data_IF_198031448325
#
_entry.id   IF_198031448325
#
_cell.length_a   1.000
_cell.length_b   1.000
_cell.length_c   1.000
_cell.angle_alpha   90.00
_cell.angle_beta   90.00
_cell.angle_gamma   90.00
#
_symmetry.space_group_name_H-M   'P 1'
#
loop_
_entity.id
_entity.type
_entity.pdbx_description
1 polymer ?
#
# COMPACT_ATOMS: atom_id res chain seq x y z
N UNK A 1 -16.40 -9.02 -7.29
CA UNK A 1 -15.04 -9.10 -8.33
C UNK A 1 -16.24 -9.19 -10.29
N UNK A 2 -15.98 -8.63 -10.60
CA UNK A 2 -16.83 -8.31 -12.16
C UNK A 2 -15.59 -9.45 -13.26
N UNK A 3 -16.67 -10.40 -13.94
CA UNK A 3 -16.07 -11.02 -14.92
C UNK A 3 -15.89 -10.72 -15.99
N UNK A 4 -14.43 -10.99 -16.35
CA UNK A 4 -14.60 -10.34 -18.06
C UNK A 4 -14.09 -11.14 -18.85
N UNK A 5 -14.95 -10.98 -20.08
CA UNK A 5 -14.65 -13.02 -21.44
C UNK A 5 -13.45 -11.80 -22.24
N UNK A 6 -12.46 -12.72 -22.12
CA UNK A 6 -11.33 -12.32 -23.00
C UNK A 6 -11.52 -13.71 -23.87
N UNK A 7 -10.69 -13.14 -25.39
CA UNK A 7 -10.36 -14.29 -26.44
C UNK A 7 -8.88 -14.83 -26.24
N UNK A 8 -8.34 -15.29 -25.96
CA UNK A 8 -7.08 -16.15 -25.60
C UNK A 8 -7.01 -17.30 -26.22
N UNK A 9 -6.20 -17.52 -27.18
CA UNK A 9 -5.78 -18.28 -28.39
C UNK A 9 -7.40 -18.57 -29.17
N UNK A 10 -8.14 -18.10 -29.81
CA UNK A 10 -9.29 -17.92 -30.00
C UNK A 10 -10.76 -18.63 -29.60
N UNK A 11 -10.40 -19.05 -28.21
CA UNK A 11 -11.16 -19.21 -27.30
C UNK A 11 -11.83 -18.17 -26.44
N UNK A 12 -13.12 -18.22 -25.97
CA UNK A 12 -13.42 -17.19 -25.20
C UNK A 12 -13.47 -17.87 -23.74
N UNK A 13 -12.21 -17.08 -22.77
CA UNK A 13 -12.46 -17.39 -21.52
C UNK A 13 -12.73 -15.97 -20.80
N UNK A 14 -13.65 -16.59 -19.92
CA UNK A 14 -13.99 -16.26 -18.70
C UNK A 14 -12.90 -15.70 -17.63
N UNK A 15 -12.43 -14.24 -17.45
CA UNK A 15 -11.61 -14.46 -16.81
C UNK A 15 -11.95 -13.04 -15.23
N UNK A 16 -11.57 -13.02 -14.55
CA UNK A 16 -11.79 -12.47 -13.28
C UNK A 16 -10.90 -10.78 -13.65
N UNK A 17 -11.62 -10.20 -13.79
CA UNK A 17 -11.39 -8.89 -13.62
C UNK A 17 -10.61 -8.61 -12.13
N UNK A 18 -9.22 -8.25 -12.07
CA UNK A 18 -8.01 -7.37 -11.46
C UNK A 18 -9.02 -6.36 -11.27
N UNK A 19 -8.92 -5.99 -9.81
CA UNK A 19 -9.31 -5.17 -8.73
C UNK A 19 -8.42 -4.11 -9.29
N UNK A 20 -8.76 -2.99 -9.27
CA UNK A 20 -8.14 -1.50 -9.59
C UNK A 20 -8.26 -0.68 -8.62
N UNK A 21 -7.09 -0.97 -7.44
CA UNK A 21 -6.75 0.00 -6.19
C UNK A 21 -6.23 1.26 -6.83
N UNK A 22 -6.55 2.51 -6.20
CA UNK A 22 -5.88 3.85 -6.37
C UNK A 22 -5.90 4.13 -4.47
N UNK A 23 -4.77 5.46 -4.81
CA UNK A 23 -4.46 6.10 -3.65
C UNK A 23 -5.35 7.59 -3.33
N UNK A 24 -5.60 7.53 -2.55
CA UNK A 24 -6.43 9.50 -2.13
C UNK A 24 -5.39 9.56 -1.07
N UNK A 25 -5.53 10.69 -0.92
CA UNK A 25 -4.92 11.63 -0.05
C UNK A 25 -6.31 12.82 0.65
N UNK A 26 -7.14 13.25 0.36
CA UNK A 26 -8.15 13.03 0.76
C UNK A 26 -10.13 12.90 0.28
N UNK A 27 -10.66 12.90 0.78
CA UNK A 27 -12.00 12.77 0.35
C UNK A 27 -12.77 13.20 -0.95
N UNK A 28 -12.02 14.57 -1.72
CA UNK A 28 -12.58 14.63 -3.27
C UNK A 28 -11.75 14.09 -3.91
N UNK A 29 -10.32 13.83 -3.54
CA UNK A 29 -9.53 12.54 -4.74
C UNK A 29 -9.65 11.53 -4.65
N UNK A 30 -10.50 10.63 -3.14
CA UNK A 30 -11.00 9.93 -3.35
C UNK A 30 -12.67 9.95 -4.37
N UNK A 31 -14.00 10.43 -4.09
CA UNK A 31 -14.64 10.66 -5.06
C UNK A 31 -13.84 10.74 -6.93
N UNK A 32 -12.80 11.48 -7.00
CA UNK A 32 -12.49 11.70 -8.11
C UNK A 32 -12.18 9.96 -9.02
N UNK A 33 -10.91 9.39 -8.02
CA UNK A 33 -10.78 8.23 -8.03
C UNK A 33 -11.70 6.96 -8.24
N UNK A 34 -12.82 7.33 -7.98
CA UNK A 34 -13.69 6.25 -8.15
C UNK A 34 -15.02 6.28 -9.34
N UNK A 35 -14.67 7.90 -9.58
CA UNK A 35 -15.84 8.02 -10.47
C UNK A 35 -15.20 7.62 -12.19
N UNK A 36 -13.35 7.92 -12.07
CA UNK A 36 -12.62 7.39 -12.70
C UNK A 36 -12.80 5.63 -12.99
N UNK A 37 -13.52 5.38 -12.42
CA UNK A 37 -13.28 3.73 -12.71
C UNK A 37 -12.44 3.29 -11.53
N UNK A 38 -11.68 3.39 -10.45
CA UNK A 38 -11.25 2.77 -9.07
C UNK A 38 -12.21 1.81 -8.80
N UNK A 39 -12.04 0.42 -8.87
CA UNK A 39 -12.58 -0.81 -7.85
C UNK A 39 -12.42 -0.94 -6.33
N UNK A 40 -11.11 0.24 -6.04
CA UNK A 40 -10.88 0.12 -4.60
C UNK A 40 -10.24 1.77 -4.16
N UNK A 41 -10.52 2.01 -3.23
CA UNK A 41 -9.65 3.36 -3.00
C UNK A 41 -8.77 2.96 -1.69
N UNK A 42 -7.49 3.43 -1.16
CA UNK A 42 -6.79 3.21 -0.25
C UNK A 42 -6.30 4.73 0.64
N UNK A 43 -6.62 4.76 1.76
CA UNK A 43 -6.71 5.97 2.60
C UNK A 43 -5.61 5.54 3.70
N UNK A 44 -5.42 6.84 4.14
CA UNK A 44 -4.37 6.98 5.60
C UNK A 44 -5.49 7.60 6.51
N UNK A 45 -5.71 6.77 7.72
CA UNK A 45 -6.35 7.58 9.20
C UNK A 45 -5.51 8.41 9.66
N UNK A 46 -5.83 9.73 10.40
CA UNK A 46 -5.05 10.29 11.11
C UNK A 46 -4.69 9.48 12.39
N UNK A 47 -4.48 8.23 13.08
CA UNK A 47 -4.14 7.20 13.31
C UNK A 47 -3.20 6.10 12.86
N UNK A 48 -2.35 5.60 13.47
CA UNK A 48 -1.83 4.51 12.91
C UNK A 48 -1.44 4.43 11.34
N UNK A 49 -1.88 5.05 10.39
CA UNK A 49 -0.87 5.30 9.22
C UNK A 49 0.41 5.68 9.43
N UNK A 50 0.95 5.09 8.48
CA UNK A 50 2.10 5.88 7.87
C UNK A 50 2.18 7.14 7.40
N UNK A 51 1.02 7.55 6.90
CA UNK A 51 0.51 8.75 6.38
C UNK A 51 0.17 9.83 7.47
N UNK A 52 1.24 10.61 8.00
CA UNK A 52 1.02 11.86 8.84
C UNK A 52 0.80 12.82 8.66
N UNK A 53 0.16 13.49 7.39
CA UNK A 53 0.26 14.62 6.74
C UNK A 53 -1.27 14.75 7.34
N UNK A 54 -1.58 16.39 7.85
CA UNK A 54 -2.52 17.19 8.05
C UNK A 54 -4.04 16.96 7.09
N UNK A 55 -3.62 16.18 5.85
CA UNK A 55 -4.83 15.54 5.40
C UNK A 55 -5.43 14.58 5.03
N UNK A 56 -4.76 13.93 6.44
CA UNK A 56 -5.51 12.32 6.52
C UNK A 56 -7.22 12.18 7.24
N UNK A 57 -7.49 10.92 6.64
CA UNK A 57 -9.03 10.98 7.13
C UNK A 57 -9.10 11.05 8.75
N UNK A 58 -10.18 12.39 9.22
CA UNK A 58 -10.92 11.40 10.39
C UNK A 58 -11.90 10.31 10.23
N UNK A 59 -12.11 9.84 11.35
CA UNK A 59 -13.25 8.78 11.56
C UNK A 59 -14.83 9.13 10.73
N UNK A 60 -15.17 10.71 10.64
CA UNK A 60 -16.12 10.74 9.87
C UNK A 60 -15.56 11.03 8.30
N UNK A 61 -14.90 11.44 8.25
CA UNK A 61 -14.32 10.91 6.82
C UNK A 61 -14.49 10.01 6.69
N UNK A 62 -13.36 8.78 6.91
CA UNK A 62 -13.67 7.41 6.79
C UNK A 62 -15.11 7.30 6.40
N UNK A 63 -16.08 7.51 7.00
CA UNK A 63 -17.33 7.10 7.03
C UNK A 63 -18.25 7.34 6.33
N UNK A 64 -18.03 9.06 5.34
CA UNK A 64 -18.73 9.54 4.53
C UNK A 64 -17.93 8.93 3.48
N UNK A 65 -16.28 8.60 3.30
CA UNK A 65 -15.70 7.99 2.42
C UNK A 65 -16.17 6.54 1.68
N UNK A 66 -16.87 5.82 3.25
CA UNK A 66 -17.62 4.07 2.87
C UNK A 66 -18.53 4.61 2.06
N UNK A 67 -19.77 5.56 2.80
CA UNK A 67 -20.94 5.74 2.28
C UNK A 67 -20.62 5.95 0.94
N UNK A 68 -19.84 6.67 0.40
CA UNK A 68 -20.07 7.51 -1.48
C UNK A 68 -19.26 6.18 -1.95
N UNK A 69 -18.53 5.02 -1.54
CA UNK A 69 -17.69 4.61 -2.09
C UNK A 69 -18.93 2.93 -2.67
N UNK A 70 -19.25 2.73 -1.31
CA UNK A 70 -20.21 1.65 -1.35
C UNK A 70 -21.27 1.69 -2.62
N UNK A 71 -21.76 3.21 -2.49
CA UNK A 71 -23.00 3.83 -3.46
C UNK A 71 -22.51 4.03 -4.91
N UNK A 72 -20.97 3.74 -5.27
CA UNK A 72 -20.52 2.99 -6.08
C UNK A 72 -20.41 2.22 -6.95
N UNK A 73 -19.80 1.28 -5.70
CA UNK A 73 -19.92 -0.39 -5.85
C UNK A 73 -17.93 -0.50 -5.60
N UNK A 74 -17.48 0.76 -5.13
CA UNK A 74 -15.82 0.49 -4.82
C UNK A 74 -15.75 -0.02 -3.43
N UNK A 75 -14.90 -0.28 -3.25
CA UNK A 75 -13.81 -0.65 -1.75
C UNK A 75 -13.24 0.36 -1.08
N UNK A 76 -13.27 0.39 0.24
CA UNK A 76 -12.52 1.17 1.19
C UNK A 76 -11.34 0.45 1.58
N UNK A 77 -9.99 1.00 1.47
CA UNK A 77 -9.10 0.09 2.25
C UNK A 77 -8.58 0.99 3.31
N UNK A 78 -7.99 1.17 4.53
CA UNK A 78 -7.83 2.10 5.25
C UNK A 78 -6.53 1.93 6.02
N UNK A 79 -5.58 2.12 5.62
CA UNK A 79 -4.39 1.83 6.45
C UNK A 79 -3.76 2.08 7.81
N UNK A 80 -3.28 0.98 7.95
CA UNK A 80 -2.99 1.06 9.44
C UNK A 80 -1.32 0.15 9.45
N UNK A 81 0.00 0.69 9.17
CA UNK A 81 0.86 0.25 8.45
C UNK A 81 2.00 0.86 9.32
N UNK A 82 1.67 1.64 10.37
CA UNK A 82 3.19 2.28 11.04
C UNK A 82 3.34 0.85 11.83
N UNK A 83 5.29 0.94 12.12
CA UNK A 83 5.87 -0.14 13.13
C UNK A 83 5.26 0.73 14.61
N UNK A 84 4.48 -0.62 14.85
CA UNK A 84 3.81 -0.20 16.61
C UNK A 84 5.15 -0.14 17.20
N UNK A 85 5.13 0.81 18.32
CA UNK A 85 5.30 1.32 19.61
C UNK A 85 4.71 1.53 20.87
N UNK A 86 5.13 0.80 22.14
CA UNK A 86 4.35 0.40 23.00
C UNK A 86 3.49 1.61 23.31
N UNK A 87 3.26 3.05 22.82
CA UNK A 87 2.67 3.96 22.99
C UNK A 87 1.53 3.70 22.47
N UNK A 88 1.87 3.32 21.26
CA UNK A 88 0.87 3.57 20.14
C UNK A 88 -0.31 2.57 20.16
N UNK A 89 0.10 1.38 21.18
CA UNK A 89 -0.97 0.43 21.54
C UNK A 89 -2.32 0.87 22.42
N UNK A 90 -1.88 1.82 22.97
CA UNK A 90 -3.53 2.45 23.48
C UNK A 90 -4.55 3.25 22.20
N UNK A 91 -5.21 2.76 22.74
CA UNK A 91 -6.67 2.63 21.19
C UNK A 91 -6.70 2.18 20.06
N UNK A 92 -5.62 1.53 19.83
CA UNK A 92 -5.74 0.87 18.85
C UNK A 92 -6.92 -0.76 18.38
N UNK A 93 -7.18 -1.14 19.79
CA UNK A 93 -8.49 -2.09 19.36
C UNK A 93 -9.67 -0.95 19.17
N UNK A 94 -10.28 -0.12 20.07
CA UNK A 94 -10.61 0.62 20.06
C UNK A 94 -11.43 1.42 18.46
N UNK A 95 -9.89 1.39 18.28
CA UNK A 95 -9.39 2.35 16.56
C UNK A 95 -10.37 0.65 15.46
N UNK A 96 -9.92 -0.03 15.55
CA UNK A 96 -10.14 -1.05 14.44
C UNK A 96 -11.60 -1.40 14.77
N UNK A 97 -11.97 -1.66 15.95
CA UNK A 97 -13.46 -1.77 16.38
C UNK A 97 -14.79 -0.59 15.49
N UNK A 98 -14.08 0.17 15.79
CA UNK A 98 -14.50 1.75 14.81
C UNK A 98 -14.22 1.78 13.52
N UNK A 99 -13.63 1.33 12.98
CA UNK A 99 -13.50 0.85 11.17
C UNK A 99 -14.58 -0.14 11.02
N UNK A 100 -14.33 -1.30 11.77
CA UNK A 100 -15.33 -2.23 11.32
C UNK A 100 -17.06 -1.69 11.34
N UNK A 101 -17.34 -1.04 12.41
CA UNK A 101 -18.50 -0.90 12.46
C UNK A 101 -18.89 0.50 11.42
N UNK A 102 -17.97 1.51 11.00
CA UNK A 102 -17.98 2.24 10.08
C UNK A 102 -18.30 1.51 8.48
N UNK A 103 -18.16 -0.12 8.54
CA UNK A 103 -18.03 -0.90 7.60
C UNK A 103 -17.24 -0.39 6.22
N UNK A 104 -15.76 -0.33 7.13
CA UNK A 104 -14.77 -0.17 5.92
C UNK A 104 -14.22 -1.78 5.44
N UNK A 105 -14.13 -1.63 4.15
CA UNK A 105 -13.86 -3.40 3.84
C UNK A 105 -12.65 -4.04 3.98
N UNK A 106 -11.07 -3.13 4.07
CA UNK A 106 -10.24 -4.04 4.46
C UNK A 106 -9.05 -2.80 5.27
N UNK A 107 -8.42 -3.67 6.00
CA UNK A 107 -7.17 -2.68 7.05
C UNK A 107 -5.74 -3.41 6.16
N UNK A 108 -5.20 -1.94 5.85
CA UNK A 108 -3.79 -2.47 5.23
C UNK A 108 -2.43 -2.28 6.39
N UNK A 109 -1.93 -3.42 6.67
CA UNK A 109 -1.30 -3.81 8.28
C UNK A 109 0.16 -3.71 7.86
N UNK A 110 1.25 -3.60 8.65
CA UNK A 110 2.15 -3.81 8.52
C UNK A 110 3.08 -4.28 10.12
N UNK A 111 1.92 -4.55 11.07
CA UNK A 111 2.46 -5.41 12.48
C UNK A 111 1.98 -6.42 12.40
N UNK A 112 2.55 -7.74 13.04
CA UNK A 112 1.71 -9.18 12.97
C UNK A 112 0.76 -8.88 14.37
N UNK A 113 1.38 -8.53 15.36
CA UNK A 113 0.23 -8.06 16.51
C UNK A 113 -1.12 -7.76 15.67
N UNK A 114 -1.38 -6.54 14.57
CA UNK A 114 -2.49 -6.01 13.95
C UNK A 114 -3.20 -6.94 13.87
N UNK A 115 -1.95 -8.01 12.89
CA UNK A 115 -3.42 -9.53 12.30
C UNK A 115 -3.56 -10.04 13.46
N UNK A 116 -3.42 -10.41 14.57
CA UNK A 116 -3.62 -11.67 15.45
C UNK A 116 -4.87 -10.46 16.34
N UNK A 117 -4.56 -8.91 16.78
CA UNK A 117 -5.30 -8.53 17.53
C UNK A 117 -6.91 -8.65 16.71
N UNK A 118 -7.04 -8.32 14.71
CA UNK A 118 -8.67 -8.36 14.15
C UNK A 118 -9.05 -9.39 13.94
N UNK A 119 -8.01 -10.73 13.91
CA UNK A 119 -8.83 -11.90 14.32
C UNK A 119 -8.96 -12.17 15.65
N UNK A 120 -8.29 -11.81 16.70
CA UNK A 120 -8.85 -12.30 17.72
C UNK A 120 -10.44 -11.67 18.01
N UNK A 121 -10.30 -10.16 17.82
CA UNK A 121 -11.73 -9.54 17.64
C UNK A 121 -12.83 -9.66 16.97
N UNK A 122 -12.77 -11.31 16.52
CA UNK A 122 -13.41 -11.16 14.87
C UNK A 122 -13.86 -10.30 14.29
N UNK A 123 -13.17 -9.12 13.79
CA UNK A 123 -13.38 -8.11 12.72
C UNK A 123 -13.76 -8.78 11.30
N UNK A 124 -15.14 -7.93 10.60
CA UNK A 124 -15.78 -8.26 9.54
C UNK A 124 -14.55 -8.19 8.34
N UNK A 125 -14.00 -6.97 8.78
CA UNK A 125 -13.17 -6.66 7.54
C UNK A 125 -11.83 -7.45 7.04
N UNK A 126 -11.58 -7.29 5.96
CA UNK A 126 -10.36 -7.80 5.11
C UNK A 126 -8.87 -7.25 6.02
N UNK A 127 -8.12 -8.11 5.85
CA UNK A 127 -6.96 -8.06 6.49
C UNK A 127 -6.05 -8.12 5.40
N UNK A 128 -5.23 -7.11 5.08
CA UNK A 128 -4.03 -6.93 3.57
C UNK A 128 -2.95 -6.39 4.34
N UNK A 129 -1.55 -7.50 4.30
CA UNK A 129 0.00 -7.37 4.82
C UNK A 129 0.46 -6.49 3.80
N UNK A 130 0.84 -5.41 4.38
CA UNK A 130 1.43 -4.28 3.77
C UNK A 130 2.78 -4.67 3.20
N UNK A 131 3.32 -4.02 2.25
CA UNK A 131 3.99 -3.87 1.24
C UNK A 131 5.29 -4.07 2.14
N UNK A 132 4.98 -2.89 3.12
CA UNK A 132 6.46 -2.87 4.03
C UNK A 132 6.83 -3.91 5.12
N UNK A 133 6.17 -5.28 4.85
CA UNK A 133 6.89 -6.34 5.45
C UNK A 133 7.59 -7.24 4.50
N UNK A 134 7.99 -6.36 3.24
CA UNK A 134 8.54 -6.71 2.37
C UNK A 134 8.72 -8.36 2.01
N UNK A 135 7.47 -8.61 1.12
CA UNK A 135 6.78 -9.90 0.95
C UNK A 135 6.87 -10.33 -0.09
N UNK A 136 8.01 -11.00 -0.38
CA UNK A 136 8.41 -11.61 -1.55
C UNK A 136 8.37 -13.23 -2.68
N UNK A 137 7.88 -13.91 -1.50
CA UNK A 137 7.92 -15.55 -1.58
C UNK A 137 7.24 -16.11 -1.31
N UNK A 138 6.76 -17.96 -1.66
CA UNK A 138 5.63 -18.65 -1.15
C UNK A 138 5.57 -18.91 -0.08
N UNK A 139 6.39 -18.85 0.99
CA UNK A 139 7.12 -19.67 2.54
C UNK A 139 6.15 -18.40 2.94
N UNK A 140 6.63 -17.08 2.94
CA UNK A 140 6.26 -15.85 3.78
C UNK A 140 4.76 -15.61 3.67
N UNK A 141 3.93 -15.44 2.06
CA UNK A 141 3.01 -16.01 1.88
C UNK A 141 2.30 -16.33 2.41
N UNK A 142 2.43 -17.87 2.98
CA UNK A 142 1.60 -18.98 3.77
C UNK A 142 2.05 -18.92 5.14
N UNK A 143 2.81 -18.30 5.56
CA UNK A 143 3.31 -17.94 7.49
C UNK A 143 2.24 -16.59 7.35
N UNK A 144 1.94 -15.86 6.83
CA UNK A 144 0.67 -14.97 6.78
C UNK A 144 -0.98 -15.68 6.45
N UNK A 145 -1.09 -16.45 5.32
CA UNK A 145 -2.16 -16.93 5.37
C UNK A 145 -2.78 -18.15 6.86
N UNK A 146 -1.67 -18.78 7.14
CA UNK A 146 -1.87 -19.08 8.57
C UNK A 146 -2.38 -17.68 9.99
N UNK A 147 -1.64 -16.91 9.59
CA UNK A 147 -2.51 -15.70 10.52
C UNK A 147 -3.70 -15.50 10.35
N UNK A 148 -4.20 -15.45 9.31
CA UNK A 148 -5.93 -15.41 8.72
C UNK A 148 -5.70 -13.95 8.33
N UNK A 149 -4.91 -13.75 7.36
CA UNK A 149 -5.24 -12.89 6.78
C UNK A 149 -5.69 -13.12 4.97
N UNK A 150 -6.18 -11.89 4.54
CA UNK A 150 -6.66 -12.32 3.29
C UNK A 150 -6.49 -11.87 1.90
N UNK A 151 -4.97 -10.90 2.22
CA UNK A 151 -4.21 -10.27 0.85
C UNK A 151 -3.36 -9.74 1.21
N UNK A 152 -1.85 -10.26 0.19
CA UNK A 152 -0.66 -10.03 0.62
C UNK A 152 -0.23 -9.00 -0.23
N UNK A 153 -0.15 -7.79 0.04
CA UNK A 153 0.72 -6.90 -0.81
C UNK A 153 2.04 -6.87 -1.10
N UNK A 154 2.79 -7.05 -2.00
CA UNK A 154 4.35 -7.55 -2.98
C UNK A 154 4.89 -6.37 -2.14
N UNK A 155 6.83 -6.87 -1.97
CA UNK A 155 7.23 -5.91 -2.22
C UNK A 155 7.14 -5.59 -3.77
N UNK A 156 8.15 -4.06 -3.55
CA UNK A 156 7.80 -3.62 -5.13
C UNK A 156 9.21 -3.86 -5.85
N UNK A 157 10.25 -4.97 -5.39
CA UNK A 157 11.39 -5.50 -5.39
C UNK A 157 10.98 -6.42 -6.87
N UNK A 158 9.87 -7.07 -6.24
CA UNK A 158 9.73 -8.48 -7.24
C UNK A 158 9.22 -8.57 -8.26
N UNK A 159 9.62 -9.34 -9.49
CA UNK A 159 9.89 -8.99 -10.70
C UNK A 159 8.08 -10.03 -10.90
N UNK A 160 7.91 -9.99 -12.30
CA UNK A 160 6.94 -10.37 -12.92
C UNK A 160 7.12 -11.86 -13.20
N UNK A 161 8.05 -12.56 -13.33
CA UNK A 161 7.96 -13.87 -13.33
C UNK A 161 8.18 -14.57 -11.75
N UNK A 162 8.51 -13.77 -10.91
CA UNK A 162 8.55 -14.44 -9.90
C UNK A 162 6.99 -14.25 -9.11
N UNK A 163 6.21 -12.99 -9.71
CA UNK A 163 4.94 -13.09 -9.02
C UNK A 163 3.97 -13.92 -9.93
N UNK A 164 4.11 -14.37 -11.47
CA UNK A 164 3.68 -15.53 -11.72
C UNK A 164 3.84 -17.25 -10.89
N UNK A 165 5.17 -17.12 -10.57
CA UNK A 165 5.41 -18.30 -9.89
C UNK A 165 4.89 -18.40 -8.73
N UNK A 166 4.52 -17.26 -7.81
CA UNK A 166 3.69 -17.32 -6.49
C UNK A 166 2.69 -17.40 -6.87
N UNK A 167 1.87 -16.98 -7.94
CA UNK A 167 0.54 -17.43 -8.05
C UNK A 167 0.21 -19.19 -8.41
N UNK A 168 1.05 -19.48 -8.90
CA UNK A 168 0.87 -20.98 -9.20
C UNK A 168 0.62 -21.60 -7.70
N UNK A 169 1.27 -21.17 -6.56
CA UNK A 169 1.72 -21.85 -5.30
C UNK A 169 0.64 -21.59 -4.49
N UNK A 170 0.04 -20.34 -4.32
CA UNK A 170 -0.97 -19.68 -3.36
C UNK A 170 -2.61 -19.23 -3.85
N UNK A 171 -3.25 -19.02 -2.94
CA UNK A 171 -4.70 -19.23 -3.49
C UNK A 171 -5.27 -18.03 -3.07
N UNK A 172 -4.66 -17.15 -2.09
CA UNK A 172 -4.93 -15.71 -1.08
C UNK A 172 -4.61 -14.86 -2.38
N UNK A 173 -5.18 -13.70 -2.05
CA UNK A 173 -5.47 -12.85 -2.94
C UNK A 173 -4.14 -11.67 -2.76
N UNK A 174 -3.65 -11.72 -3.69
CA UNK A 174 -2.04 -11.03 -4.22
C UNK A 174 -2.70 -9.35 -5.12
N UNK A 175 -1.76 -8.55 -4.40
CA UNK A 175 -1.73 -6.68 -4.70
C UNK A 175 -0.40 -6.83 -5.13
N UNK A 176 -0.33 -6.34 -6.53
CA UNK A 176 1.01 -5.75 -6.97
C UNK A 176 0.81 -4.18 -8.03
N UNK A 177 2.36 -3.33 -7.28
CA UNK A 177 2.07 -2.28 -7.68
C UNK A 177 2.42 -2.14 -9.47
N UNK A 178 1.61 -1.27 -10.10
CA UNK A 178 2.00 -0.73 -11.77
C UNK A 178 2.56 0.22 -11.61
N UNK A 179 1.96 1.11 -11.36
CA UNK A 179 2.58 2.49 -11.55
C UNK A 179 2.63 3.39 -10.00
N UNK A 180 3.05 4.14 -10.11
CA UNK A 180 3.50 5.40 -9.15
C UNK A 180 5.35 5.36 -8.77
N UNK A 181 5.43 6.14 -7.76
CA UNK A 181 6.57 6.13 -6.81
C UNK A 181 7.23 5.22 -6.52
N UNK A 182 8.98 5.03 -6.70
CA UNK A 182 9.52 4.06 -6.14
C UNK A 182 10.29 4.29 -4.90
N UNK A 183 10.33 3.62 -3.63
CA UNK A 183 10.99 4.31 -3.03
C UNK A 183 12.46 3.50 -2.99
N UNK A 184 13.34 4.57 -2.77
CA UNK A 184 14.96 4.14 -2.80
C UNK A 184 15.30 3.43 -2.03
N UNK A 185 14.46 2.92 -0.53
CA UNK A 185 14.45 1.81 0.58
C UNK A 185 13.85 0.52 0.09
N UNK A 186 14.41 -0.49 0.61
CA UNK A 186 13.66 -1.42 -0.07
C UNK A 186 12.38 -1.85 1.56
N UNK A 187 11.65 -1.35 0.56
CA UNK A 187 9.62 -1.76 1.03
C UNK A 187 9.55 -1.09 1.81
N UNK A 188 10.12 0.20 2.43
CA UNK A 188 9.88 1.08 3.56
C UNK A 188 10.86 1.48 4.71
N UNK A 189 11.85 0.53 4.53
CA UNK A 189 12.87 0.87 5.41
C UNK A 189 13.85 1.42 5.62
N UNK A 190 13.35 2.78 6.01
CA UNK A 190 13.93 4.17 5.53
C UNK A 190 14.72 4.33 7.01
N UNK A 191 15.72 4.92 6.86
CA UNK A 191 16.70 5.77 8.28
C UNK A 191 17.09 6.99 7.28
N UNK A 192 16.91 7.25 6.29
CA UNK A 192 17.44 8.68 5.79
C UNK A 192 17.01 9.99 5.93
N UNK A 193 15.24 9.36 6.47
CA UNK A 193 14.22 10.90 7.64
C UNK A 193 14.91 11.01 8.40
N UNK A 194 15.23 9.52 9.29
CA UNK A 194 16.22 9.88 10.51
C UNK A 194 17.25 11.08 10.47
N UNK A 195 17.88 9.73 9.67
CA UNK A 195 19.40 10.71 9.41
C UNK A 195 18.97 12.24 9.34
N UNK A 196 18.81 12.53 7.89
CA UNK A 196 18.38 14.08 7.51
C UNK A 196 17.65 14.94 8.50
N UNK A 197 16.68 14.67 8.49
CA UNK A 197 15.06 15.21 9.83
C UNK A 197 14.89 15.01 10.96
N UNK A 198 15.14 13.70 11.55
CA UNK A 198 14.80 13.34 13.00
C UNK A 198 13.57 13.18 12.74
N UNK A 199 13.43 12.56 11.57
CA UNK A 199 11.67 12.26 11.16
C UNK A 199 11.77 10.48 10.87
N UNK A 200 11.01 10.11 12.24
CA UNK A 200 10.93 8.22 12.16
C UNK A 200 9.98 7.87 10.29
N UNK A 201 10.55 7.40 9.63
CA UNK A 201 10.06 7.04 8.68
C UNK A 201 8.87 6.13 8.43
N UNK A 202 9.67 5.07 9.40
CA UNK A 202 8.62 3.98 9.75
C UNK A 202 6.95 4.20 10.22
N UNK A 203 7.37 5.65 10.97
CA UNK A 203 5.81 5.98 11.93
C UNK A 203 5.20 7.03 11.05
N UNK A 204 5.10 7.03 9.75
CA UNK A 204 4.58 8.16 9.17
C UNK A 204 5.81 9.79 9.00
N UNK A 205 6.71 9.77 9.38
CA UNK A 205 7.94 10.72 9.73
C UNK A 205 8.42 11.05 8.04
N UNK A 206 8.14 10.19 7.06
CA UNK A 206 9.02 10.22 5.42
C UNK A 206 8.86 11.71 5.43
N UNK A 207 10.23 12.21 4.92
CA UNK A 207 10.58 13.38 4.76
C UNK A 207 10.52 13.68 3.64
N UNK A 208 10.63 12.27 2.25
CA UNK A 208 10.70 12.27 0.91
C UNK A 208 12.46 12.71 0.70
N UNK A 209 13.56 12.95 1.72
CA UNK A 209 15.06 13.22 1.57
C UNK A 209 15.26 12.48 0.07
N UNK A 210 15.01 11.50 -0.24
CA UNK A 210 15.39 11.02 -1.07
C UNK A 210 15.17 11.69 -2.45
N UNK A 211 14.20 12.93 -2.70
CA UNK A 211 13.39 13.57 -3.52
C UNK A 211 14.04 14.74 -3.86
N UNK A 212 15.30 14.96 -2.21
CA UNK A 212 15.92 16.16 -2.45
C UNK A 212 17.02 16.35 -3.61
N UNK A 213 17.46 17.63 -4.06
CA UNK A 213 18.34 17.91 -4.71
C UNK A 213 19.72 17.90 -3.53
N UNK A 214 20.70 17.29 -4.64
CA UNK A 214 22.23 16.84 -3.70
C UNK A 214 23.09 17.04 -4.67
N UNK A 215 24.13 17.86 -4.09
CA UNK A 215 25.17 18.21 -4.59
C UNK A 215 25.95 17.28 -4.23
N UNK A 216 26.82 16.37 -5.55
CA UNK A 216 27.92 15.40 -5.24
C UNK A 216 29.19 15.77 -5.27
N UNK A 217 29.94 15.26 -4.23
CA UNK A 217 31.55 15.94 -3.93
C UNK A 217 32.09 14.43 -4.72
N UNK A 218 33.73 14.65 -5.14
CA UNK A 218 34.57 13.48 -5.23
C UNK A 218 35.81 13.75 -4.75
N UNK A 219 36.57 13.55 -3.67
CA UNK A 219 37.37 13.96 -2.94
C UNK A 219 37.89 15.71 -2.74
N UNK A 220 36.50 16.50 -2.84
CA UNK A 220 36.52 18.20 -2.40
C UNK A 220 36.05 18.67 -3.31
N UNK A 221 35.93 18.23 -4.72
CA UNK A 221 35.53 18.69 -5.91
C UNK A 221 34.12 18.26 -6.68
N UNK A 222 33.42 19.10 -6.47
CA UNK A 222 32.11 19.15 -6.72
C UNK A 222 31.73 18.62 -8.33
N UNK A 223 31.41 17.64 -8.57
CA UNK A 223 31.19 16.65 -9.92
C UNK A 223 30.05 17.78 -10.48
N UNK A 224 30.37 17.85 -12.04
CA UNK A 224 29.67 18.58 -12.56
C UNK A 224 28.39 18.07 -12.94
N UNK A 225 26.89 19.02 -13.15
CA UNK A 225 26.09 18.73 -12.92
C UNK A 225 25.54 18.36 -14.32
N UNK A 226 26.13 18.54 -15.26
CA UNK A 226 25.77 17.85 -16.92
C UNK A 226 26.25 15.88 -16.86
N UNK A 227 26.91 15.73 -15.97
CA UNK A 227 27.62 14.38 -15.82
C UNK A 227 26.69 13.47 -14.80
N UNK A 228 25.85 14.01 -13.81
CA UNK A 228 24.93 13.75 -12.83
C UNK A 228 23.51 14.24 -12.82
N UNK A 229 22.66 13.21 -12.31
CA UNK A 229 21.29 13.73 -12.33
C UNK A 229 20.84 14.32 -11.19
N UNK A 230 20.32 15.56 -10.71
CA UNK A 230 20.28 16.28 -9.81
C UNK A 230 19.71 15.81 -8.80
N UNK A 231 18.67 15.09 -9.17
CA UNK A 231 17.98 14.12 -7.85
C UNK A 231 18.70 12.52 -7.84
N UNK A 232 19.85 12.85 -7.85
CA UNK A 232 20.73 11.39 -8.06
C UNK A 232 20.22 10.22 -7.05
N UNK A 233 19.97 10.53 -5.55
CA UNK A 233 18.74 9.41 -5.20
C UNK A 233 17.70 9.23 -5.42
N UNK A 234 16.78 9.71 -6.01
CA UNK A 234 15.42 9.37 -6.89
C UNK A 234 15.86 8.03 -7.84
N UNK A 235 14.96 7.04 -7.11
CA UNK A 235 15.07 5.77 -7.95
C UNK A 235 13.85 6.24 -8.78
N UNK A 236 13.78 5.50 -10.10
CA UNK A 236 12.89 5.77 -11.25
C UNK A 236 11.37 5.05 -10.97
N UNK A 237 10.54 5.77 -11.30
CA UNK A 237 9.24 5.49 -10.88
C UNK A 237 8.61 4.30 -11.80
N UNK A 238 7.73 3.52 -11.15
CA UNK A 238 7.28 2.28 -11.92
C UNK A 238 5.95 2.82 -12.65
N UNK A 239 6.29 2.10 -13.93
CA UNK A 239 5.43 2.20 -15.05
C UNK A 239 5.00 0.63 -16.00
N UNK A 240 3.72 0.25 -15.06
CA UNK A 240 3.80 -1.19 -15.83
C UNK A 240 2.14 -1.05 -16.62
N UNK A 241 1.98 0.18 -16.87
CA UNK A 241 0.46 -0.03 -17.53
C UNK A 241 0.11 -0.63 -18.88
N UNK A 242 1.40 -0.47 -19.47
CA UNK A 242 1.64 -1.61 -20.85
C UNK A 242 1.61 -2.94 -20.97
N UNK A 243 1.70 -3.30 -19.84
CA UNK A 243 2.06 -4.55 -19.33
C UNK A 243 0.65 -5.71 -19.29
N UNK A 244 -0.35 -4.75 -18.32
CA UNK A 244 -1.39 -5.23 -18.07
C UNK A 244 -2.37 -6.03 -19.72
N UNK A 245 -2.51 -6.03 -20.56
CA UNK A 245 -2.97 -6.65 -21.42
C UNK A 245 -2.32 -7.97 -21.47
N UNK A 246 -1.48 -8.39 -20.73
CA UNK A 246 -0.48 -9.94 -21.21
C UNK A 246 -0.57 -10.72 -19.57
#
# INVERSE_FOLDING_TARGET
MREVSQVINGKRVIVKKPELLAPAGNLEKLKVAILYGADAVFIGGKEFSLRSSASNFSLEDIQEAVEFAHTHHAAIHVTCNIILHEDNLKGLEEYLLKLDEIGVDAIIVADPYIMSLAKKLHLKLEVHVSTQLSTMNTSAIRFYENLGVDRVVFAREVDYQDLKEVREKVDIDLEYFIHGAMCIHYSGRCMLSNYFSRRDANRGGCSQSCRWYYDIFEKDQQLNHDEIVPFSMSSKDMSLVDELPK
#
